data_IF_033112641440
#
_entry.id   IF_033112641440
#
_cell.length_a   1.000
_cell.length_b   1.000
_cell.length_c   1.000
_cell.angle_alpha   90.00
_cell.angle_beta   90.00
_cell.angle_gamma   90.00
#
_symmetry.space_group_name_H-M   'P 1'
#
loop_
_entity.id
_entity.type
_entity.pdbx_description
1 polymer ?
#
# COMPACT_ATOMS: atom_id res chain seq x y z
N UNK A 1 8.06 4.65 4.10
CA UNK A 1 7.25 5.37 5.36
C UNK A 1 7.87 6.51 6.10
N UNK A 2 8.02 7.86 5.90
CA UNK A 2 8.85 8.69 5.95
C UNK A 2 9.86 7.83 7.84
N UNK A 3 10.97 7.89 7.85
CA UNK A 3 11.91 6.86 8.69
C UNK A 3 12.50 8.24 9.56
N UNK A 4 11.41 9.47 10.36
CA UNK A 4 11.85 10.31 11.27
C UNK A 4 12.34 11.14 10.72
N UNK A 5 11.99 11.81 9.60
CA UNK A 5 12.49 13.79 9.36
C UNK A 5 10.93 14.41 8.69
N UNK A 6 9.77 13.90 9.22
CA UNK A 6 8.36 14.36 9.13
C UNK A 6 8.31 15.80 9.94
N UNK A 7 8.65 17.56 9.28
CA UNK A 7 8.79 18.35 10.43
C UNK A 7 8.56 18.99 9.35
N UNK A 8 7.50 20.53 10.23
CA UNK A 8 7.19 21.68 9.59
C UNK A 8 5.73 21.46 8.97
N UNK A 9 5.16 22.52 8.24
CA UNK A 9 3.59 22.54 7.89
C UNK A 9 3.54 21.21 6.44
N UNK A 10 4.27 20.67 5.43
CA UNK A 10 4.38 20.45 4.51
C UNK A 10 3.98 18.69 4.99
N UNK A 11 2.95 18.08 5.66
CA UNK A 11 2.91 17.08 6.36
C UNK A 11 1.18 16.48 5.95
N UNK A 12 1.07 15.51 5.33
CA UNK A 12 -0.07 14.80 5.28
C UNK A 12 -0.35 13.65 6.37
N UNK A 13 -1.66 13.67 7.36
CA UNK A 13 -1.89 12.75 8.15
C UNK A 13 -3.04 11.83 7.95
N UNK A 14 -2.76 10.38 8.11
CA UNK A 14 -4.31 9.97 7.51
C UNK A 14 -5.33 10.10 8.57
N UNK A 15 -6.36 10.52 8.38
CA UNK A 15 -7.71 10.77 8.99
C UNK A 15 -7.97 8.91 9.71
N UNK A 16 -7.71 7.82 9.45
CA UNK A 16 -7.97 6.62 10.04
C UNK A 16 -6.75 5.93 11.17
N UNK A 17 -5.45 6.55 11.10
CA UNK A 17 -4.92 5.52 11.50
C UNK A 17 -3.50 6.81 12.13
N UNK A 18 -3.79 7.81 11.62
CA UNK A 18 -2.48 9.02 12.18
C UNK A 18 -1.40 8.14 11.33
N UNK A 19 -0.94 8.00 10.38
CA UNK A 19 0.07 7.14 9.69
C UNK A 19 0.28 8.89 8.80
N UNK A 20 1.61 9.40 9.54
CA UNK A 20 2.82 10.21 8.49
C UNK A 20 3.24 9.92 7.10
N UNK A 21 2.72 11.37 6.29
CA UNK A 21 3.37 10.92 5.24
C UNK A 21 4.26 12.73 5.08
N UNK A 22 5.07 12.92 4.29
CA UNK A 22 5.49 13.60 3.62
C UNK A 22 4.77 14.36 2.58
N UNK A 23 4.67 15.59 2.15
CA UNK A 23 4.24 16.47 0.47
C UNK A 23 4.08 15.19 -0.35
N UNK A 24 5.77 14.82 -0.56
CA UNK A 24 6.00 14.43 -1.62
C UNK A 24 5.31 12.78 -1.93
N UNK A 25 5.17 12.29 -0.35
CA UNK A 25 4.96 10.91 -0.17
C UNK A 25 3.41 10.65 -0.33
N UNK A 26 2.67 11.14 0.29
CA UNK A 26 1.15 12.04 -0.35
C UNK A 26 0.79 12.08 -1.24
N UNK A 27 1.34 13.23 -1.79
CA UNK A 27 1.10 13.59 -3.71
C UNK A 27 1.27 12.35 -4.50
N UNK A 28 2.68 11.69 -3.91
CA UNK A 28 2.65 9.82 -4.95
C UNK A 28 1.68 9.20 -4.97
N UNK A 29 1.61 8.82 -3.44
CA UNK A 29 0.37 7.42 -2.97
C UNK A 29 -0.72 8.23 -4.02
N UNK A 30 -0.99 9.06 -3.22
CA UNK A 30 -2.47 9.84 -4.12
C UNK A 30 -2.82 9.61 -5.49
N UNK A 31 -1.58 9.62 -6.20
CA UNK A 31 -1.87 9.55 -7.85
C UNK A 31 -1.70 8.36 -8.32
N UNK A 32 -0.57 7.17 -7.62
CA UNK A 32 -0.22 6.18 -7.97
C UNK A 32 -1.40 4.68 -7.31
N UNK A 33 -2.36 4.91 -5.59
CA UNK A 33 -3.07 4.30 -5.66
C UNK A 33 -3.97 4.68 -4.59
N UNK A 34 -3.80 6.08 -4.80
CA UNK A 34 -5.26 6.58 -3.86
C UNK A 34 -5.42 5.95 -2.27
N UNK A 35 -4.51 5.33 -1.59
CA UNK A 35 -4.75 5.22 0.11
C UNK A 35 -3.42 5.25 0.77
N UNK A 36 -4.00 5.23 1.81
CA UNK A 36 -2.73 5.19 3.32
C UNK A 36 -2.50 3.55 3.24
N UNK A 37 -1.17 3.31 2.95
CA UNK A 37 -0.29 2.08 2.98
C UNK A 37 -0.36 1.28 4.25
N UNK A 38 -0.40 2.06 5.56
CA UNK A 38 -0.97 1.73 6.81
C UNK A 38 -2.32 0.95 6.58
N UNK A 39 -3.00 1.29 6.76
CA UNK A 39 -4.48 0.79 6.70
C UNK A 39 -5.81 0.89 5.60
N UNK A 40 -4.89 1.03 4.63
CA UNK A 40 -5.44 0.89 3.15
C UNK A 40 -6.71 1.35 2.85
N UNK A 41 -6.56 2.84 3.86
CA UNK A 41 -8.39 3.96 3.77
C UNK A 41 -7.54 4.36 2.62
N UNK A 42 -8.64 4.40 1.34
CA UNK A 42 -8.49 5.63 0.34
C UNK A 42 -8.17 7.29 0.92
N UNK A 43 -7.05 7.99 0.02
CA UNK A 43 -6.97 9.05 0.61
C UNK A 43 -8.51 9.94 0.04
N UNK A 44 -8.76 9.73 -0.93
CA UNK A 44 -9.66 10.23 -1.75
C UNK A 44 -11.07 9.31 -1.91
N UNK A 45 -12.00 9.89 -1.40
CA UNK A 45 -13.33 8.53 -1.51
C UNK A 45 -13.31 8.62 -3.04
N UNK A 46 -13.62 9.98 -3.52
CA UNK A 46 -14.36 10.44 -5.13
C UNK A 46 -13.61 9.53 -6.03
N UNK A 47 -12.14 9.05 -6.00
CA UNK A 47 -11.34 8.77 -6.77
C UNK A 47 -11.32 7.41 -6.80
N UNK A 48 -10.72 6.66 -7.88
CA UNK A 48 -10.38 4.94 -7.55
C UNK A 48 -9.20 4.65 -6.92
N UNK A 49 -9.07 3.69 -5.54
CA UNK A 49 -8.39 3.37 -4.88
C UNK A 49 -7.66 1.57 -5.38
N UNK A 50 -6.77 1.57 -5.38
CA UNK A 50 -5.52 0.29 -6.17
C UNK A 50 -5.33 -0.23 -4.65
N UNK A 51 -6.24 -1.27 -3.56
CA UNK A 51 -5.33 -1.78 -2.71
C UNK A 51 -4.42 -2.56 -2.91
N UNK A 52 -3.00 -2.62 -2.51
CA UNK A 52 -2.24 -3.39 -2.12
C UNK A 52 -2.44 -5.28 -1.73
N UNK A 53 -2.62 -5.47 -2.87
CA UNK A 53 -3.03 -7.09 -2.66
C UNK A 53 -1.67 -7.51 -2.24
N UNK A 54 -1.69 -8.14 -1.72
CA UNK A 54 -0.04 -9.10 -0.92
C UNK A 54 -0.47 -10.23 -2.28
N UNK A 55 0.26 -10.73 -3.59
CA UNK A 55 -0.06 -11.71 -4.05
C UNK A 55 0.39 -13.05 -2.96
N UNK A 56 -1.07 -13.98 -2.77
CA UNK A 56 -0.89 -14.99 -2.46
C UNK A 56 -0.55 -15.93 -3.59
N UNK A 57 -0.25 -15.44 -4.67
CA UNK A 57 0.45 -16.52 -5.95
C UNK A 57 1.13 -17.10 -5.81
N UNK A 58 2.02 -16.63 -5.05
CA UNK A 58 3.99 -17.64 -4.73
C UNK A 58 3.45 -19.04 -4.19
N UNK A 59 2.36 -19.93 -3.60
CA UNK A 59 2.26 -20.62 -3.03
C UNK A 59 1.85 -21.99 -4.42
N UNK A 60 0.44 -21.53 -5.27
CA UNK A 60 0.08 -22.50 -6.18
C UNK A 60 0.98 -22.93 -7.34
N UNK A 61 2.06 -22.69 -7.40
CA UNK A 61 2.46 -22.43 -8.67
C UNK A 61 3.66 -24.05 -8.05
N UNK A 62 4.14 -23.93 -6.62
CA UNK A 62 4.88 -25.11 -6.53
C UNK A 62 3.86 -26.20 -5.54
N UNK A 63 2.75 -26.01 -5.37
CA UNK A 63 1.55 -27.30 -5.41
C UNK A 63 1.54 -28.46 -7.04
N UNK A 64 1.88 -27.61 -8.09
CA UNK A 64 1.03 -28.11 -9.51
C UNK A 64 2.58 -28.94 -10.17
N UNK A 65 3.54 -28.38 -9.66
CA UNK A 65 4.95 -28.92 -9.36
C UNK A 65 5.33 -30.24 -8.85
N UNK A 66 5.14 -30.17 -7.56
CA UNK A 66 5.16 -31.37 -6.77
C UNK A 66 4.08 -32.64 -7.56
N UNK A 67 3.10 -32.16 -8.13
CA UNK A 67 1.99 -33.15 -8.49
C UNK A 67 2.77 -34.01 -9.69
N UNK A 68 3.11 -33.38 -10.73
CA UNK A 68 3.97 -34.14 -12.07
C UNK A 68 5.41 -34.92 -11.58
N UNK A 69 5.49 -35.15 -10.52
CA UNK A 69 7.16 -35.29 -10.20
C UNK A 69 6.66 -37.03 -9.18
N UNK A 70 4.81 -37.40 -8.83
CA UNK A 70 5.01 -38.46 -8.40
C UNK A 70 4.29 -39.22 -9.45
N UNK A 71 4.88 -39.62 -10.79
CA UNK A 71 4.52 -41.16 -11.36
C UNK A 71 5.24 -42.13 -11.79
#
# INVERSE_FOLDING_TARGET
MCKGRVGGFNTFICTECEALYCEKCARTLSNLENMCWVCNTPFDVTKPSKPYKKEEERVKIEEKEKNKTKL
#
